data_IF_782196350641
#
_entry.id   IF_782196350641
#
_cell.length_a   1.000
_cell.length_b   1.000
_cell.length_c   1.000
_cell.angle_alpha   90.00
_cell.angle_beta   90.00
_cell.angle_gamma   90.00
#
_symmetry.space_group_name_H-M   'P 1'
#
loop_
_entity.id
_entity.type
_entity.pdbx_description
1 polymer ?
#
# COMPACT_ATOMS: atom_id res chain seq x y z
N UNK A 1 30.41 -14.42 56.85
CA UNK A 1 29.24 -13.88 55.83
C UNK A 1 29.45 -14.05 54.71
N UNK A 2 28.77 -14.34 53.61
CA UNK A 2 29.71 -13.67 52.65
C UNK A 2 28.65 -12.87 51.82
N UNK A 3 30.00 -11.49 51.00
CA UNK A 3 28.93 -10.64 50.01
C UNK A 3 29.06 -11.30 48.78
N UNK A 4 27.77 -11.41 48.31
CA UNK A 4 27.90 -12.36 46.50
C UNK A 4 27.71 -10.85 45.77
N UNK A 5 28.75 -10.77 45.13
CA UNK A 5 29.21 -10.34 43.93
C UNK A 5 28.19 -10.32 43.04
N UNK A 6 27.26 -9.89 42.20
CA UNK A 6 26.35 -9.99 41.34
C UNK A 6 26.80 -8.79 40.58
N UNK A 7 27.45 -8.80 39.59
CA UNK A 7 28.10 -7.81 38.58
C UNK A 7 26.96 -8.42 37.50
N UNK A 8 25.52 -7.52 37.23
CA UNK A 8 25.25 -7.41 36.32
C UNK A 8 25.64 -7.42 34.81
N UNK A 9 25.78 -8.33 33.87
CA UNK A 9 25.95 -8.44 32.70
C UNK A 9 25.07 -7.42 32.06
N UNK A 10 26.13 -6.38 31.53
CA UNK A 10 25.49 -5.40 30.41
C UNK A 10 25.15 -6.27 29.48
N UNK A 11 23.72 -6.54 28.99
CA UNK A 11 23.50 -7.77 27.70
C UNK A 11 23.31 -6.19 26.38
N UNK A 12 24.37 -6.71 25.42
CA UNK A 12 24.38 -6.13 24.78
C UNK A 12 23.51 -5.79 23.59
N UNK A 13 22.06 -5.70 24.05
CA UNK A 13 20.68 -6.07 23.02
C UNK A 13 21.11 -4.80 21.95
N UNK A 14 21.71 -5.15 20.96
CA UNK A 14 22.13 -4.62 19.44
C UNK A 14 20.29 -4.07 19.29
N UNK A 15 19.73 -3.03 19.43
CA UNK A 15 18.45 -2.46 19.19
C UNK A 15 18.11 -2.86 17.71
N UNK A 16 16.71 -3.65 17.95
CA UNK A 16 16.18 -4.29 16.70
C UNK A 16 15.67 -2.98 16.38
N UNK A 17 16.44 -2.09 15.32
CA UNK A 17 16.28 -1.30 14.53
C UNK A 17 14.83 -2.07 13.66
N UNK A 18 13.54 -1.45 14.05
CA UNK A 18 12.66 -1.45 13.10
C UNK A 18 12.99 -1.38 11.56
N UNK A 19 13.00 -2.21 10.59
CA UNK A 19 13.53 -2.21 9.13
C UNK A 19 12.19 -1.42 9.07
N UNK A 20 13.15 -0.06 8.77
CA UNK A 20 12.00 1.01 8.27
C UNK A 20 11.68 0.92 7.07
N UNK A 21 10.35 0.70 6.29
CA UNK A 21 10.07 0.70 5.25
C UNK A 21 10.65 1.35 4.20
N UNK A 22 11.29 1.24 3.38
CA UNK A 22 12.72 2.79 2.49
C UNK A 22 11.79 2.96 1.52
N UNK A 23 10.43 2.83 1.93
CA UNK A 23 9.50 4.00 0.53
C UNK A 23 9.51 5.03 0.77
N UNK A 24 10.03 5.84 0.19
CA UNK A 24 9.80 7.21 0.12
C UNK A 24 8.58 8.14 -0.97
N UNK A 25 8.26 9.35 -0.54
CA UNK A 25 7.50 9.51 -1.41
C UNK A 25 8.06 10.03 -2.78
N UNK A 26 7.06 10.33 -3.60
CA UNK A 26 7.82 11.27 -5.30
C UNK A 26 6.94 12.11 -5.25
N UNK A 27 7.88 13.15 -6.12
CA UNK A 27 7.01 14.12 -5.99
C UNK A 27 6.49 13.84 -7.88
N UNK A 28 4.79 14.22 -7.60
CA UNK A 28 3.97 13.42 -9.17
C UNK A 28 3.64 15.24 -9.57
N UNK A 29 3.17 15.23 -10.84
CA UNK A 29 2.67 16.41 -11.46
C UNK A 29 1.37 16.14 -11.84
N UNK A 30 0.09 17.03 -11.59
CA UNK A 30 -1.04 17.24 -11.32
C UNK A 30 -1.70 18.11 -11.95
N UNK A 31 -2.85 17.83 -12.52
CA UNK A 31 -4.21 18.58 -13.03
C UNK A 31 -4.38 19.84 -12.04
N UNK A 32 -3.97 20.94 -12.24
CA UNK A 32 -4.24 22.19 -11.33
C UNK A 32 -5.60 22.10 -10.77
N UNK A 33 -6.78 22.01 -11.47
CA UNK A 33 -8.66 22.17 -11.14
C UNK A 33 -8.39 21.05 -9.89
N UNK A 34 -8.02 19.61 -10.20
CA UNK A 34 -7.85 18.68 -8.92
C UNK A 34 -7.48 18.63 -7.81
N UNK A 35 -6.28 19.41 -7.97
CA UNK A 35 -5.33 19.51 -7.14
C UNK A 35 -5.67 20.92 -6.12
N UNK A 36 -6.71 21.72 -6.60
CA UNK A 36 -7.51 22.88 -6.16
C UNK A 36 -8.51 22.27 -5.94
N UNK A 37 -9.38 21.33 -6.47
CA UNK A 37 -10.21 20.80 -5.40
C UNK A 37 -10.23 20.26 -3.73
N UNK A 38 -9.02 19.48 -4.57
CA UNK A 38 -8.41 18.51 -3.28
C UNK A 38 -8.26 19.04 -1.80
N UNK A 39 -7.70 20.37 -2.12
CA UNK A 39 -6.85 21.36 -1.44
C UNK A 39 -7.98 22.31 -0.62
N UNK A 40 -9.04 22.74 -1.27
CA UNK A 40 -10.20 22.97 -0.48
C UNK A 40 -10.52 22.08 0.16
N UNK A 41 -11.16 21.13 -0.35
CA UNK A 41 -11.68 20.00 0.37
C UNK A 41 -10.74 19.30 2.66
N UNK A 42 -9.80 19.13 2.04
CA UNK A 42 -8.90 19.19 3.22
C UNK A 42 -8.22 19.84 3.96
N UNK A 43 -8.99 21.41 3.87
CA UNK A 43 -9.13 22.65 4.44
C UNK A 43 -10.00 22.81 5.13
N UNK A 44 -11.23 22.10 4.44
CA UNK A 44 -12.69 22.29 5.33
C UNK A 44 -12.71 21.34 6.57
N UNK A 45 -12.72 19.89 6.22
CA UNK A 45 -12.92 18.73 6.38
C UNK A 45 -11.55 18.32 7.34
N UNK A 46 -10.49 18.60 7.38
CA UNK A 46 -9.25 17.66 7.85
C UNK A 46 -8.59 17.01 7.23
N UNK A 47 -7.24 16.25 6.95
CA UNK A 47 -6.71 15.44 6.09
C UNK A 47 -5.78 16.03 5.59
N UNK A 48 -4.85 15.96 4.29
CA UNK A 48 -4.16 15.59 3.80
C UNK A 48 -4.19 15.29 2.23
N UNK A 49 -3.64 16.78 1.17
CA UNK A 49 -3.20 15.85 -0.14
C UNK A 49 -3.05 15.16 -0.76
N UNK A 50 -1.88 14.71 0.25
CA UNK A 50 -1.05 13.45 -0.18
C UNK A 50 -1.93 12.40 0.20
N UNK A 51 -2.70 12.21 1.40
CA UNK A 51 -2.91 11.13 2.09
C UNK A 51 -4.50 10.58 1.03
N UNK A 52 -4.72 11.48 0.33
CA UNK A 52 -5.92 11.36 -0.45
C UNK A 52 -5.67 11.30 -1.92
N UNK A 53 -4.33 11.43 -2.42
CA UNK A 53 -4.05 11.27 -3.16
C UNK A 53 -3.37 9.44 -3.61
N UNK A 54 -2.79 9.01 -2.13
CA UNK A 54 -2.46 7.70 -2.05
C UNK A 54 -3.72 7.08 -2.38
N UNK A 55 -4.70 6.98 -1.51
CA UNK A 55 -5.77 6.32 -1.40
C UNK A 55 -6.65 6.25 -2.94
N UNK A 56 -6.32 7.20 -4.01
CA UNK A 56 -6.75 7.57 -4.96
C UNK A 56 -6.21 6.51 -6.11
N UNK A 57 -4.86 6.98 -5.80
CA UNK A 57 -3.80 6.28 -6.53
C UNK A 57 -3.79 4.38 -6.20
N UNK A 58 -4.08 4.10 -5.08
CA UNK A 58 -4.22 2.47 -4.34
C UNK A 58 -5.86 2.43 -4.90
N UNK A 59 -6.72 3.31 -5.32
CA UNK A 59 -8.22 2.59 -5.41
C UNK A 59 -7.89 2.18 -7.16
N UNK A 60 -7.66 3.19 -7.84
CA UNK A 60 -7.68 3.20 -9.67
C UNK A 60 -6.52 1.65 -9.63
N UNK A 61 -5.16 1.31 -8.71
CA UNK A 61 -4.86 0.39 -9.56
C UNK A 61 -5.37 -0.81 -9.23
N UNK A 62 -5.78 -0.96 -7.76
CA UNK A 62 -7.00 -2.38 -7.56
C UNK A 62 -7.99 -2.18 -8.46
N UNK A 63 -8.61 -1.66 -8.72
CA UNK A 63 -9.91 -1.59 -9.58
C UNK A 63 -9.22 -2.03 -11.67
N UNK A 64 -7.96 -1.27 -11.64
CA UNK A 64 -7.75 -1.89 -12.82
C UNK A 64 -7.21 -3.37 -12.95
N UNK A 65 -6.23 -3.77 -11.98
CA UNK A 65 -5.74 -5.16 -11.36
C UNK A 65 -7.45 -5.82 -11.42
N UNK A 66 -8.21 -6.07 -10.78
CA UNK A 66 -9.69 -6.65 -10.82
C UNK A 66 -10.11 -6.78 -11.52
N UNK A 67 -10.45 -5.66 -12.84
CA UNK A 67 -11.52 -5.79 -13.73
C UNK A 67 -10.32 -7.07 -15.12
N UNK A 68 -9.08 -6.45 -14.82
CA UNK A 68 -7.74 -7.34 -15.97
C UNK A 68 -8.03 -8.67 -15.51
N UNK A 69 -7.98 -9.14 -14.33
CA UNK A 69 -8.48 -10.49 -14.05
C UNK A 69 -9.07 -11.07 -14.04
N UNK A 70 -10.65 -10.57 -13.65
CA UNK A 70 -12.02 -11.14 -14.54
C UNK A 70 -12.03 -11.06 -15.96
N UNK A 71 -11.73 -10.52 -16.91
CA UNK A 71 -11.34 -10.16 -18.17
C UNK A 71 -10.50 -11.78 -18.39
N UNK A 72 -9.51 -12.18 -17.84
CA UNK A 72 -8.37 -13.24 -18.35
C UNK A 72 -9.62 -14.49 -17.80
N UNK A 73 -10.16 -14.35 -16.63
CA UNK A 73 -10.90 -15.85 -15.95
C UNK A 73 -11.89 -15.69 -17.08
N UNK A 74 -13.09 -14.65 -17.48
CA UNK A 74 -13.81 -14.81 -18.04
C UNK A 74 -12.97 -15.57 -19.92
N UNK A 75 -12.32 -15.61 -20.34
CA UNK A 75 -11.37 -16.20 -21.39
C UNK A 75 -11.40 -17.24 -21.71
N UNK A 76 -10.73 -17.34 -20.27
CA UNK A 76 -10.29 -19.34 -20.06
C UNK A 76 -11.61 -19.58 -19.85
N UNK A 77 -12.89 -19.55 -19.37
CA UNK A 77 -13.74 -19.90 -19.22
C UNK A 77 -14.56 -20.76 -20.04
N UNK A 78 -14.60 -19.25 -21.39
CA UNK A 78 -15.42 -19.08 -22.34
C UNK A 78 -14.49 -20.25 -23.60
N UNK A 79 -12.97 -20.36 -23.58
CA UNK A 79 -12.41 -21.47 -23.66
C UNK A 79 -12.94 -22.59 -23.48
N UNK A 80 -12.47 -22.78 -22.35
CA UNK A 80 -12.90 -24.36 -21.75
C UNK A 80 -14.00 -24.68 -22.01
N UNK A 81 -15.50 -23.80 -22.08
CA UNK A 81 -16.80 -24.54 -22.37
C UNK A 81 -16.84 -24.60 -23.52
N UNK A 82 -16.09 -23.63 -24.47
CA UNK A 82 -15.96 -24.04 -26.14
C UNK A 82 -15.60 -25.49 -26.22
N UNK A 83 -14.24 -26.23 -25.87
CA UNK A 83 -14.07 -26.43 -25.92
C UNK A 83 -14.97 -28.28 -25.49
N UNK A 84 -15.56 -27.84 -24.37
CA UNK A 84 -16.44 -28.85 -24.12
C UNK A 84 -18.02 -29.38 -24.66
N UNK A 85 -17.86 -28.09 -25.19
CA UNK A 85 -18.94 -28.65 -26.55
C UNK A 85 -18.92 -28.93 -27.64
N UNK A 86 -17.78 -28.67 -28.51
CA UNK A 86 -16.71 -29.44 -29.35
C UNK A 86 -16.43 -30.94 -29.29
N UNK A 87 -16.55 -31.33 -27.90
CA UNK A 87 -16.19 -32.74 -28.20
C UNK A 87 -17.84 -33.46 -28.10
#
# INVERSE_FOLDING_TARGET
MGNLGAQKEKRNDTPISAKKDIMGDKTVRVRADLHHIIKIETAKNGGNVKEVMEIRLRSKLKSVLILQYLKILCIIGIEVKLDAKNL
#
